data_IF_913963326377
#
_entry.id   IF_913963326377
#
_cell.length_a   1.000
_cell.length_b   1.000
_cell.length_c   1.000
_cell.angle_alpha   90.00
_cell.angle_beta   90.00
_cell.angle_gamma   90.00
#
_symmetry.space_group_name_H-M   'P 1'
#
loop_
_entity.id
_entity.type
_entity.pdbx_description
1 polymer ?
#
# COMPACT_ATOMS: atom_id res chain seq x y z
N UNK A 1 -43.77 -18.97 -24.55
CA UNK A 1 -42.64 -17.91 -24.73
C UNK A 1 -42.37 -17.32 -23.52
N UNK A 2 -41.42 -17.60 -22.69
CA UNK A 2 -41.40 -17.23 -21.36
C UNK A 2 -39.95 -16.49 -21.81
N UNK A 3 -40.08 -14.76 -21.89
CA UNK A 3 -38.45 -14.46 -21.62
C UNK A 3 -38.06 -14.21 -20.26
N UNK A 4 -37.06 -14.80 -19.94
CA UNK A 4 -36.55 -14.61 -18.90
C UNK A 4 -35.45 -13.43 -19.27
N UNK A 5 -36.06 -12.28 -19.08
CA UNK A 5 -34.76 -10.99 -18.63
C UNK A 5 -34.22 -11.06 -17.26
N UNK A 6 -33.16 -10.28 -16.96
CA UNK A 6 -32.42 -10.36 -15.53
C UNK A 6 -33.29 -9.34 -14.77
N UNK A 7 -34.07 -10.11 -13.77
CA UNK A 7 -34.91 -9.62 -12.87
C UNK A 7 -34.04 -7.87 -12.32
N UNK A 8 -34.31 -6.96 -12.47
CA UNK A 8 -34.06 -5.19 -11.77
C UNK A 8 -34.71 -5.29 -10.26
N UNK A 9 -33.75 -5.73 -9.56
CA UNK A 9 -33.94 -5.73 -8.01
C UNK A 9 -34.12 -3.56 -7.42
N UNK A 10 -35.59 -3.01 -7.33
CA UNK A 10 -35.47 -1.84 -6.93
C UNK A 10 -35.38 -1.92 -5.62
N UNK A 11 -34.31 -1.37 -5.00
CA UNK A 11 -33.96 -0.79 -3.29
C UNK A 11 -35.28 -0.35 -3.00
N UNK A 12 -35.68 -1.67 -1.87
CA UNK A 12 -37.02 -1.34 -0.87
C UNK A 12 -36.42 -1.21 0.35
N UNK A 13 -36.85 -0.02 1.35
CA UNK A 13 -36.67 0.21 2.68
C UNK A 13 -37.81 0.13 3.43
N UNK A 14 -38.70 -0.67 2.47
CA UNK A 14 -39.55 -1.55 3.63
C UNK A 14 -39.48 -3.27 4.37
N UNK A 15 -38.29 -3.29 3.77
CA UNK A 15 -37.58 -4.55 4.07
C UNK A 15 -37.48 -4.91 5.60
N UNK A 16 -37.86 -6.06 6.78
CA UNK A 16 -37.84 -5.83 7.83
C UNK A 16 -36.05 -5.79 8.45
N UNK A 17 -35.29 -6.51 7.49
CA UNK A 17 -34.06 -6.15 7.60
C UNK A 17 -33.18 -4.36 7.68
N UNK A 18 -33.83 -3.94 6.94
CA UNK A 18 -33.68 -2.16 7.40
C UNK A 18 -34.45 -1.95 7.96
N UNK A 19 -35.40 -2.31 8.83
CA UNK A 19 -36.05 -1.55 10.01
C UNK A 19 -35.52 -2.35 11.15
N UNK A 20 -34.62 -3.06 11.40
CA UNK A 20 -33.78 -3.69 12.69
C UNK A 20 -32.65 -3.07 12.38
N UNK A 21 -32.48 -2.25 11.39
CA UNK A 21 -31.03 -1.68 11.19
C UNK A 21 -30.14 -0.57 12.58
N UNK A 22 -31.49 -0.26 13.19
CA UNK A 22 -31.09 0.62 14.33
C UNK A 22 -30.70 -0.10 15.32
N UNK A 23 -31.67 -1.64 15.56
CA UNK A 23 -31.58 -2.24 16.64
C UNK A 23 -29.99 -3.08 17.08
N UNK A 24 -29.26 -3.28 15.96
CA UNK A 24 -27.84 -4.01 15.48
C UNK A 24 -26.99 -3.41 16.59
N UNK A 25 -26.58 -1.77 16.86
CA UNK A 25 -25.68 -0.97 17.10
C UNK A 25 -25.77 -1.77 18.91
N UNK A 26 -27.31 -1.96 19.16
CA UNK A 26 -27.55 -1.96 20.89
C UNK A 26 -26.86 -3.63 20.62
N UNK A 27 -27.82 -4.42 19.93
CA UNK A 27 -27.32 -6.07 20.62
C UNK A 27 -26.04 -6.40 19.68
N UNK A 28 -25.14 -5.78 19.34
CA UNK A 28 -23.73 -6.01 18.86
C UNK A 28 -23.12 -5.66 20.70
N UNK A 29 -23.41 -4.66 21.32
CA UNK A 29 -23.10 -4.32 22.84
C UNK A 29 -23.36 -5.39 23.64
N UNK A 30 -24.62 -5.78 23.32
CA UNK A 30 -25.24 -6.45 24.59
C UNK A 30 -24.25 -7.70 24.28
N UNK A 31 -24.44 -9.01 23.37
CA UNK A 31 -24.26 -9.84 22.65
C UNK A 31 -22.97 -10.41 21.84
N UNK A 32 -22.54 -8.98 21.45
CA UNK A 32 -21.83 -9.26 20.65
C UNK A 32 -21.15 -9.37 18.87
N UNK A 33 -20.61 -9.27 18.03
CA UNK A 33 -20.66 -9.36 16.71
C UNK A 33 -21.22 -10.73 16.41
N UNK A 34 -22.29 -10.87 15.57
CA UNK A 34 -23.41 -12.25 15.14
C UNK A 34 -22.76 -13.18 14.23
N UNK A 35 -21.31 -12.66 13.91
CA UNK A 35 -20.83 -13.03 12.52
C UNK A 35 -19.96 -14.76 12.68
N UNK A 36 -19.69 -14.86 14.28
CA UNK A 36 -19.68 -15.66 14.57
C UNK A 36 -19.78 -18.00 14.65
N UNK A 37 -21.98 -16.88 14.51
CA UNK A 37 -23.13 -17.65 14.45
C UNK A 37 -23.19 -18.36 13.29
N UNK A 38 -22.59 -17.82 12.26
CA UNK A 38 -23.39 -18.43 10.93
C UNK A 38 -22.21 -19.25 10.25
N UNK A 39 -23.47 -20.52 9.96
CA UNK A 39 -23.01 -22.08 8.95
C UNK A 39 -21.91 -21.26 7.76
N UNK A 40 -22.69 -20.21 7.24
CA UNK A 40 -22.15 -19.90 5.87
C UNK A 40 -20.62 -19.28 5.42
N UNK A 41 -19.93 -19.05 6.75
CA UNK A 41 -18.09 -19.08 6.56
C UNK A 41 -17.94 -20.87 6.44
N UNK A 42 -18.33 -21.67 7.35
CA UNK A 42 -17.92 -23.26 7.13
C UNK A 42 -18.60 -23.86 5.49
N UNK A 43 -19.51 -23.09 5.16
CA UNK A 43 -20.17 -23.56 4.01
C UNK A 43 -19.66 -22.74 2.77
N UNK A 44 -19.32 -21.47 2.51
CA UNK A 44 -18.30 -20.82 1.94
C UNK A 44 -16.89 -21.55 2.30
N UNK A 45 -16.72 -21.82 2.97
CA UNK A 45 -15.29 -22.26 2.81
C UNK A 45 -15.54 -24.02 2.25
N UNK A 46 -16.32 -24.85 2.82
CA UNK A 46 -16.81 -25.82 1.94
C UNK A 46 -17.06 -25.70 0.25
N UNK A 47 -17.31 -24.71 -0.42
CA UNK A 47 -17.63 -24.37 -1.96
C UNK A 47 -16.31 -24.16 -2.40
N UNK A 48 -14.95 -23.14 -1.69
CA UNK A 48 -13.86 -23.59 -2.10
C UNK A 48 -12.91 -24.34 -2.18
N UNK A 49 -13.37 -25.66 -1.36
CA UNK A 49 -12.49 -26.86 -1.56
C UNK A 49 -13.38 -27.97 -2.65
N UNK A 50 -14.65 -27.68 -2.45
CA UNK A 50 -15.30 -28.48 -3.51
C UNK A 50 -15.14 -28.39 -4.86
N UNK A 51 -14.96 -26.47 -5.27
CA UNK A 51 -14.78 -26.49 -6.55
C UNK A 51 -12.85 -26.92 -7.12
N UNK A 52 -12.13 -26.62 -5.83
CA UNK A 52 -10.73 -27.39 -6.10
C UNK A 52 -11.07 -28.83 -6.50
N UNK A 53 -11.55 -29.98 -5.34
CA UNK A 53 -11.68 -31.17 -6.22
C UNK A 53 -11.73 -31.56 -7.38
N UNK A 54 -13.08 -30.39 -8.04
CA UNK A 54 -13.83 -30.58 -9.13
C UNK A 54 -12.17 -30.73 -10.23
N UNK A 55 -11.25 -29.92 -9.85
CA UNK A 55 -9.78 -29.62 -10.81
C UNK A 55 -8.99 -31.12 -10.66
N UNK A 56 -8.94 -31.84 -9.80
CA UNK A 56 -8.27 -33.13 -9.66
C UNK A 56 -8.50 -34.13 -10.21
N UNK A 57 -7.86 -34.93 -10.83
CA UNK A 57 -8.28 -36.10 -11.41
C UNK A 57 -8.83 -37.51 -10.26
N UNK A 58 -9.15 -36.67 -9.09
CA UNK A 58 -10.14 -37.92 -8.27
C UNK A 58 -9.10 -38.67 -7.67
N UNK A 59 -7.72 -38.76 -7.26
CA UNK A 59 -7.16 -40.06 -7.24
C UNK A 59 -6.39 -39.60 -6.82
N UNK A 60 -5.91 -40.03 -5.65
CA UNK A 60 -4.74 -39.27 -4.58
C UNK A 60 -4.84 -37.72 -4.85
N UNK A 61 -6.32 -37.15 -4.74
CA UNK A 61 -6.07 -35.67 -4.86
C UNK A 61 -5.78 -34.57 -3.66
N UNK A 62 -5.35 -35.16 -2.05
CA UNK A 62 -4.29 -34.56 -1.28
C UNK A 62 -3.04 -34.06 -1.86
N UNK A 63 -2.10 -34.73 -2.68
CA UNK A 63 -1.14 -34.22 -3.59
C UNK A 63 -1.19 -33.90 -4.61
N UNK A 64 -2.59 -34.18 -5.38
CA UNK A 64 -2.71 -32.70 -6.43
C UNK A 64 -3.03 -31.06 -6.32
N UNK A 65 -4.16 -30.97 -4.86
CA UNK A 65 -4.58 -30.42 -4.08
C UNK A 65 -3.35 -29.21 -4.05
N UNK A 66 -2.47 -30.08 -2.84
CA UNK A 66 -0.57 -29.97 -2.54
C UNK A 66 0.00 -29.24 -3.52
N UNK A 67 -0.27 -29.86 -4.71
CA UNK A 67 0.66 -29.02 -6.34
C UNK A 67 0.19 -27.86 -6.60
N UNK A 68 -1.40 -27.95 -6.79
CA UNK A 68 -2.10 -26.42 -6.68
C UNK A 68 -2.17 -25.70 -5.70
N UNK A 69 -1.70 -25.62 -4.83
CA UNK A 69 -1.39 -24.94 -4.09
C UNK A 69 0.07 -24.10 -3.95
N UNK A 70 1.10 -24.78 -4.40
CA UNK A 70 2.89 -25.11 -4.65
C UNK A 70 2.67 -24.23 -5.53
N UNK A 71 1.44 -24.54 -6.76
CA UNK A 71 1.51 -23.83 -8.31
C UNK A 71 1.07 -22.19 -8.21
N UNK A 72 0.28 -21.85 -7.11
CA UNK A 72 0.20 -20.52 -7.08
C UNK A 72 0.74 -19.94 -6.18
N UNK A 73 1.57 -20.22 -5.66
CA UNK A 73 2.40 -19.05 -5.21
C UNK A 73 4.37 -19.15 -5.54
N UNK A 74 4.48 -18.23 -6.20
CA UNK A 74 5.73 -17.64 -7.21
C UNK A 74 6.68 -17.86 -6.33
N UNK A 75 8.08 -18.04 -6.88
CA UNK A 75 9.32 -18.70 -6.19
C UNK A 75 9.70 -17.59 -5.44
N UNK A 76 9.83 -16.80 -5.83
CA UNK A 76 10.06 -14.80 -4.85
C UNK A 76 9.56 -15.10 -3.56
N UNK A 77 8.24 -14.83 -3.76
CA UNK A 77 7.38 -14.85 -2.08
C UNK A 77 7.56 -15.98 -1.45
N UNK A 78 7.52 -17.04 -1.34
CA UNK A 78 8.10 -18.46 -1.41
C UNK A 78 9.42 -18.63 -0.25
N UNK A 79 9.69 -17.34 -0.75
CA UNK A 79 11.28 -17.50 0.02
C UNK A 79 11.03 -16.73 1.45
N UNK A 80 9.92 -15.53 1.30
CA UNK A 80 9.61 -14.88 2.49
C UNK A 80 8.43 -15.66 3.16
N UNK A 81 9.18 -16.93 4.03
CA UNK A 81 8.38 -17.48 4.75
C UNK A 81 6.90 -16.82 5.35
N UNK A 82 5.67 -17.66 4.96
CA UNK A 82 4.62 -16.43 4.87
C UNK A 82 4.22 -16.39 6.20
N UNK A 83 4.09 -17.30 6.93
CA UNK A 83 4.12 -17.40 8.56
C UNK A 83 5.15 -17.01 9.73
N UNK A 84 6.09 -17.19 9.44
CA UNK A 84 7.42 -16.91 9.98
C UNK A 84 7.67 -15.23 10.26
N UNK A 85 7.60 -15.14 11.76
CA UNK A 85 7.87 -13.26 11.95
C UNK A 85 8.91 -12.87 11.27
N UNK A 86 9.23 -11.67 10.65
CA UNK A 86 10.41 -11.20 10.92
C UNK A 86 10.57 -9.26 11.59
N UNK A 87 11.04 -9.49 12.70
CA UNK A 87 11.04 -8.59 13.27
C UNK A 87 11.87 -7.38 13.09
N UNK A 88 10.97 -6.21 12.74
CA UNK A 88 11.37 -4.96 12.60
C UNK A 88 12.11 -4.62 13.97
N UNK A 89 13.78 -3.61 13.50
CA UNK A 89 14.09 -2.83 14.71
C UNK A 89 13.01 -2.09 15.38
N UNK A 90 13.43 -1.45 16.62
CA UNK A 90 12.36 -0.44 17.29
C UNK A 90 12.35 0.53 16.59
N UNK A 91 11.48 1.53 16.84
CA UNK A 91 10.95 2.68 16.17
C UNK A 91 12.68 3.61 15.97
N UNK A 92 12.65 4.53 14.98
CA UNK A 92 13.31 5.39 15.51
C UNK A 92 13.35 6.66 14.00
N UNK A 93 12.97 7.52 15.11
CA UNK A 93 11.93 8.58 14.49
C UNK A 93 12.73 9.65 13.78
N UNK A 94 14.28 9.51 14.06
CA UNK A 94 15.42 10.26 13.52
C UNK A 94 15.77 9.48 11.97
N UNK A 95 15.12 8.47 11.51
CA UNK A 95 15.37 7.33 10.24
C UNK A 95 14.17 7.80 9.83
N UNK A 96 14.25 8.22 8.19
CA UNK A 96 13.31 8.33 7.76
C UNK A 96 12.50 7.36 7.19
N UNK A 97 13.46 5.92 6.80
CA UNK A 97 13.26 4.23 7.08
C UNK A 97 13.44 3.66 7.20
N UNK A 98 12.78 2.57 7.95
CA UNK A 98 13.53 1.11 8.42
C UNK A 98 13.03 0.04 8.09
N UNK A 99 13.84 -1.17 7.99
CA UNK A 99 13.74 -2.46 7.41
C UNK A 99 14.26 -3.33 8.68
N UNK A 100 14.13 -4.89 8.40
CA UNK A 100 14.96 -5.71 8.71
C UNK A 100 16.06 -5.65 8.23
N UNK A 101 16.66 -6.38 8.89
CA UNK A 101 18.77 -6.29 8.71
C UNK A 101 19.20 -7.83 8.55
N UNK A 102 18.01 -8.79 8.88
CA UNK A 102 18.74 -10.11 8.42
C UNK A 102 18.83 -10.67 7.16
N UNK A 103 19.58 -11.66 7.43
CA UNK A 103 19.89 -12.53 5.64
C UNK A 103 19.12 -13.28 5.42
N UNK A 104 18.29 -13.73 6.26
CA UNK A 104 17.25 -15.39 5.92
C UNK A 104 16.93 -15.15 4.40
N UNK A 105 16.12 -14.42 4.17
CA UNK A 105 15.35 -14.54 3.21
C UNK A 105 16.41 -13.95 1.61
N UNK A 106 17.60 -15.07 1.26
CA UNK A 106 18.48 -14.81 0.19
C UNK A 106 18.06 -15.26 -1.17
N UNK A 107 18.00 -14.03 -2.20
CA UNK A 107 17.31 -14.80 -3.36
C UNK A 107 18.90 -14.16 -4.49
N UNK A 108 19.40 -15.72 -4.78
CA UNK A 108 20.60 -15.52 -5.89
C UNK A 108 20.49 -14.68 -6.96
N UNK A 109 20.95 -13.36 -7.71
CA UNK A 109 20.97 -12.98 -9.07
C UNK A 109 20.77 -13.87 -10.00
N UNK A 110 21.08 -14.85 -10.41
CA UNK A 110 21.20 -15.70 -10.84
C UNK A 110 19.48 -16.43 -11.38
N UNK A 111 18.54 -16.44 -10.16
CA UNK A 111 17.41 -17.02 -10.22
C UNK A 111 16.65 -15.86 -10.44
N UNK A 112 17.09 -14.64 -10.23
CA UNK A 112 15.93 -13.52 -10.84
C UNK A 112 16.84 -13.40 -12.66
N UNK A 113 17.74 -13.77 -12.91
CA UNK A 113 18.23 -14.09 -14.80
C UNK A 113 17.64 -14.91 -15.17
N UNK A 114 17.27 -16.03 -14.33
CA UNK A 114 16.26 -17.02 -14.71
C UNK A 114 14.91 -16.31 -14.55
N UNK A 115 14.19 -16.37 -14.02
CA UNK A 115 13.19 -15.42 -14.00
C UNK A 115 12.86 -14.65 -14.90
N UNK A 116 13.84 -13.76 -15.54
CA UNK A 116 13.73 -12.72 -16.98
C UNK A 116 13.53 -13.67 -18.20
N UNK A 117 13.63 -14.82 -18.05
CA UNK A 117 13.25 -15.44 -19.33
C UNK A 117 12.07 -16.03 -19.02
N UNK A 118 11.45 -16.00 -18.50
CA UNK A 118 10.11 -16.50 -18.15
C UNK A 118 8.97 -15.41 -18.00
N UNK A 119 9.57 -14.54 -17.59
CA UNK A 119 8.61 -13.25 -16.83
C UNK A 119 9.16 -11.86 -17.74
N UNK A 120 8.41 -11.34 -18.29
CA UNK A 120 9.21 -10.34 -18.96
C UNK A 120 9.28 -8.83 -17.87
N UNK A 121 8.46 -8.99 -16.69
CA UNK A 121 8.81 -8.13 -15.42
C UNK A 121 10.33 -8.12 -14.85
N UNK A 122 10.85 -8.98 -15.03
CA UNK A 122 12.31 -9.48 -14.50
C UNK A 122 13.21 -9.67 -15.58
N UNK A 123 12.81 -9.29 -16.85
CA UNK A 123 14.09 -8.73 -18.22
C UNK A 123 14.73 -7.67 -17.52
N UNK A 124 14.63 -7.02 -17.48
CA UNK A 124 15.36 -6.09 -17.06
C UNK A 124 16.17 -5.69 -15.55
N UNK A 125 15.66 -6.73 -15.25
CA UNK A 125 16.17 -6.65 -13.67
C UNK A 125 17.88 -6.30 -13.14
N UNK A 126 18.56 -7.22 -13.45
CA UNK A 126 19.71 -7.25 -13.59
C UNK A 126 20.64 -5.91 -13.59
N UNK A 127 20.24 -6.28 -14.91
CA UNK A 127 21.04 -4.27 -15.32
C UNK A 127 20.76 -3.39 -15.07
N UNK A 128 19.29 -3.12 -14.55
CA UNK A 128 19.15 -2.11 -13.89
C UNK A 128 19.48 -1.68 -12.88
N UNK A 129 19.53 -2.74 -11.78
CA UNK A 129 19.97 -2.91 -10.46
C UNK A 129 21.12 -2.61 -9.89
N UNK A 130 22.35 -3.23 -11.09
CA UNK A 130 23.47 -2.49 -10.86
C UNK A 130 23.79 -0.71 -11.40
N UNK A 131 22.83 -0.66 -12.37
CA UNK A 131 22.49 0.74 -13.00
C UNK A 131 22.30 1.59 -11.45
N UNK A 132 21.13 1.08 -10.75
CA UNK A 132 20.63 1.97 -10.00
C UNK A 132 21.93 1.87 -8.35
N UNK A 133 22.49 0.99 -8.50
CA UNK A 133 23.89 1.07 -7.65
C UNK A 133 24.42 1.90 -7.85
N UNK A 134 25.48 1.84 -8.89
CA UNK A 134 26.25 2.29 -9.23
C UNK A 134 25.77 4.20 -9.67
N UNK A 135 24.82 4.37 -9.48
CA UNK A 135 24.44 5.75 -9.79
C UNK A 135 23.94 6.46 -8.00
N UNK A 136 23.58 5.72 -7.17
CA UNK A 136 23.36 6.08 -5.91
C UNK A 136 24.75 5.74 -5.22
N UNK A 137 25.85 4.96 -5.82
CA UNK A 137 27.77 5.32 -5.10
C UNK A 137 28.02 6.15 -6.11
N UNK A 138 27.73 7.17 -7.15
CA UNK A 138 28.86 7.74 -7.79
C UNK A 138 27.79 9.47 -7.26
N UNK A 139 26.50 9.75 -6.87
CA UNK A 139 25.36 10.43 -6.62
C UNK A 139 25.17 11.15 -8.04
N UNK A 140 23.95 12.13 -7.79
CA UNK A 140 23.79 12.48 -8.59
C UNK A 140 24.11 12.76 -9.96
N UNK A 141 25.51 13.50 -10.05
CA UNK A 141 25.99 14.18 -10.91
C UNK A 141 26.50 13.31 -12.05
N UNK A 142 26.54 12.10 -11.91
CA UNK A 142 26.73 11.06 -12.31
C UNK A 142 26.19 10.35 -13.66
N UNK A 143 27.02 9.62 -14.53
CA UNK A 143 26.29 9.83 -15.86
C UNK A 143 25.20 8.71 -15.80
N UNK A 144 23.49 8.49 -16.57
CA UNK A 144 22.61 7.91 -16.32
C UNK A 144 22.85 6.79 -17.45
N UNK A 145 24.05 6.79 -17.78
CA UNK A 145 24.83 5.60 -18.83
C UNK A 145 25.71 5.18 -18.19
N UNK A 146 25.44 3.81 -17.98
CA UNK A 146 26.84 3.19 -17.36
C UNK A 146 27.44 1.82 -18.60
N UNK A 147 28.69 1.83 -19.02
CA UNK A 147 28.94 0.45 -19.38
C UNK A 147 28.95 -0.17 -18.66
N UNK A 148 28.86 -1.80 -19.94
CA UNK A 148 29.19 -3.13 -18.80
C UNK A 148 30.63 -3.44 -18.59
N UNK A 149 31.65 -2.70 -18.83
CA UNK A 149 32.74 -2.50 -17.89
C UNK A 149 32.88 -1.67 -16.58
N UNK A 150 31.82 -1.06 -16.36
CA UNK A 150 31.45 -0.38 -15.20
C UNK A 150 30.42 -1.08 -14.45
N UNK A 151 29.61 -2.11 -14.86
CA UNK A 151 29.05 -2.74 -14.19
C UNK A 151 29.50 -3.76 -13.80
N UNK A 152 31.07 -4.37 -14.55
CA UNK A 152 31.56 -5.31 -14.04
C UNK A 152 32.61 -4.63 -12.93
N UNK A 153 32.64 -4.02 -12.72
CA UNK A 153 33.71 -3.71 -11.17
C UNK A 153 32.37 -3.65 -10.07
N UNK A 154 31.22 -3.81 -10.55
CA UNK A 154 30.35 -4.48 -9.05
C UNK A 154 30.74 -5.70 -8.73
N UNK A 155 30.50 -5.96 -7.47
CA UNK A 155 30.79 -7.52 -6.93
C UNK A 155 29.40 -7.44 -6.02
N UNK A 156 28.84 -8.39 -5.89
CA UNK A 156 27.41 -8.58 -4.76
C UNK A 156 27.56 -9.42 -4.31
N UNK A 157 27.84 -9.27 -2.57
CA UNK A 157 28.46 -10.69 -1.93
C UNK A 157 27.63 -11.17 -1.78
N UNK A 158 28.39 -12.59 -2.29
CA UNK A 158 27.52 -13.87 -2.06
C UNK A 158 26.42 -14.51 -3.48
N UNK A 159 26.87 -13.41 -4.57
CA UNK A 159 26.10 -13.35 -5.31
C UNK A 159 23.94 -13.33 -5.36
N UNK A 160 23.76 -12.51 -3.90
CA UNK A 160 22.41 -12.45 -3.33
C UNK A 160 22.27 -11.11 -3.09
N UNK A 161 20.79 -11.14 -2.92
CA UNK A 161 20.15 -9.95 -2.42
C UNK A 161 19.30 -10.59 -1.63
N UNK A 162 19.00 -10.09 -0.60
CA UNK A 162 18.10 -9.79 0.61
C UNK A 162 16.59 -9.56 0.58
N UNK A 163 15.23 -10.32 0.39
CA UNK A 163 14.04 -10.06 0.22
C UNK A 163 13.46 -9.75 1.70
N UNK A 164 12.60 -8.45 2.42
CA UNK A 164 11.74 -8.30 3.74
C UNK A 164 10.65 -8.13 2.90
N UNK A 165 9.78 -8.46 4.52
CA UNK A 165 8.31 -8.52 4.10
C UNK A 165 7.54 -7.18 4.27
N UNK A 166 8.61 -6.23 5.17
CA UNK A 166 7.96 -4.91 5.16
C UNK A 166 8.83 -3.66 5.20
N UNK A 167 8.72 -2.60 5.00
CA UNK A 167 9.43 -1.20 5.06
C UNK A 167 8.46 -0.67 5.86
N UNK A 168 9.09 0.51 7.22
CA UNK A 168 8.33 1.05 7.59
C UNK A 168 8.72 2.47 7.21
N UNK A 169 7.96 3.68 7.06
CA UNK A 169 8.52 5.27 6.33
C UNK A 169 7.89 5.85 7.58
N UNK A 170 8.49 6.72 8.00
CA UNK A 170 8.26 7.71 8.86
C UNK A 170 8.05 9.11 8.08
N UNK A 171 7.27 9.82 8.43
CA UNK A 171 6.76 11.12 7.71
C UNK A 171 6.54 12.23 9.05
N UNK A 172 6.67 13.80 8.39
CA UNK A 172 5.81 14.58 9.11
C UNK A 172 4.52 14.87 8.74
N UNK A 173 3.43 15.34 9.13
CA UNK A 173 2.34 15.36 8.76
C UNK A 173 2.10 16.84 8.77
N UNK A 174 0.55 17.17 8.08
CA UNK A 174 0.34 18.84 7.51
C UNK A 174 0.58 19.51 9.09
N UNK A 175 0.53 18.99 10.10
CA UNK A 175 0.49 19.61 11.45
C UNK A 175 1.93 19.62 12.08
N UNK A 176 2.51 19.12 11.57
CA UNK A 176 4.03 18.63 12.31
C UNK A 176 4.18 17.49 13.12
N UNK A 177 3.16 16.69 13.01
CA UNK A 177 3.32 15.74 13.79
C UNK A 177 4.05 14.86 13.24
N UNK A 178 5.00 13.79 14.41
CA UNK A 178 5.66 12.39 13.25
C UNK A 178 4.32 11.21 13.29
N UNK A 179 4.42 10.42 11.92
CA UNK A 179 3.74 9.64 11.67
C UNK A 179 4.53 8.13 11.03
N UNK A 180 3.83 7.00 10.63
CA UNK A 180 4.55 5.94 10.48
C UNK A 180 3.98 4.82 8.88
N UNK A 181 3.92 5.15 8.06
CA UNK A 181 3.43 3.88 7.30
C UNK A 181 4.08 2.64 7.69
N UNK A 182 3.51 1.44 7.15
CA UNK A 182 3.98 0.20 6.78
C UNK A 182 3.96 -0.16 5.35
N UNK A 183 4.64 -0.37 4.23
CA UNK A 183 4.98 -0.75 3.25
C UNK A 183 5.13 -2.02 2.80
N UNK A 184 4.20 -2.60 2.92
CA UNK A 184 3.96 -4.03 2.74
C UNK A 184 3.82 -4.43 1.07
N UNK A 185 5.08 -5.26 0.37
CA UNK A 185 4.31 -5.66 -1.10
C UNK A 185 3.16 -6.63 -1.37
N UNK A 186 2.62 -7.17 -0.17
CA UNK A 186 1.82 -8.27 -0.57
C UNK A 186 0.49 -7.81 -0.84
N UNK A 187 0.16 -6.56 0.23
CA UNK A 187 -0.87 -5.90 0.30
C UNK A 187 -1.16 -4.32 1.19
N UNK A 188 -0.03 -3.50 0.88
CA UNK A 188 -0.28 -1.78 1.46
C UNK A 188 0.97 -1.89 0.57
N UNK A 189 1.58 -2.06 -1.43
CA UNK A 189 2.46 -1.56 -1.88
C UNK A 189 2.25 -0.65 -2.21
N UNK A 190 1.49 0.61 -2.54
CA UNK A 190 1.13 2.00 -3.18
C UNK A 190 1.75 2.63 -2.43
N UNK A 191 3.00 3.36 -2.75
CA UNK A 191 3.66 4.71 -2.37
C UNK A 191 3.38 6.18 -3.54
N UNK A 192 3.91 6.93 -2.37
CA UNK A 192 4.14 8.36 -2.89
C UNK A 192 5.51 8.93 -3.20
N UNK A 193 5.54 9.65 -4.25
CA UNK A 193 7.44 10.18 -4.06
C UNK A 193 7.02 11.72 -4.51
N UNK A 194 8.14 12.16 -4.23
CA UNK A 194 7.78 13.85 -5.44
C UNK A 194 8.87 13.37 -6.72
N UNK A 195 7.88 14.48 -7.84
CA UNK A 195 8.21 14.52 -9.07
C UNK A 195 9.07 15.80 -9.28
N UNK A 196 10.26 15.24 -9.31
CA UNK A 196 11.52 16.01 -9.50
C UNK A 196 11.23 16.96 -11.00
N UNK A 197 10.56 16.64 -12.02
CA UNK A 197 10.01 17.57 -12.83
C UNK A 197 9.23 18.28 -12.66
N UNK A 198 8.35 18.56 -11.34
CA UNK A 198 7.70 19.98 -11.09
C UNK A 198 8.00 20.87 -10.40
N UNK A 199 9.60 20.65 -10.25
CA UNK A 199 10.61 21.84 -9.73
C UNK A 199 10.79 22.53 -10.53
N UNK A 200 10.97 22.77 -11.73
CA UNK A 200 11.11 23.20 -12.88
C UNK A 200 10.01 23.91 -13.77
N UNK A 201 8.57 22.83 -13.44
CA UNK A 201 7.49 23.14 -14.41
C UNK A 201 6.42 23.38 -13.40
N UNK A 202 6.22 24.39 -13.25
CA UNK A 202 4.57 24.85 -12.44
C UNK A 202 3.10 24.05 -12.94
N UNK A 203 3.54 23.56 -14.18
CA UNK A 203 2.03 22.78 -14.67
C UNK A 203 2.26 21.61 -14.17
N UNK A 204 3.39 20.75 -13.56
CA UNK A 204 3.38 19.10 -13.85
C UNK A 204 3.09 19.01 -12.51
N UNK A 205 1.91 17.63 -12.50
CA UNK A 205 2.02 17.13 -11.18
C UNK A 205 3.42 16.71 -9.93
N UNK A 206 2.77 17.10 -8.96
CA UNK A 206 4.34 17.43 -7.62
C UNK A 206 4.47 15.63 -7.84
N UNK A 207 3.43 14.62 -7.65
CA UNK A 207 3.90 13.29 -7.27
C UNK A 207 3.96 12.63 -8.32
N UNK A 208 5.11 11.37 -8.01
CA UNK A 208 5.45 10.08 -8.75
C UNK A 208 4.73 9.19 -7.64
N UNK A 209 3.94 7.98 -8.49
CA UNK A 209 3.40 6.85 -7.71
C UNK A 209 3.78 5.42 -8.44
N UNK A 210 3.98 4.77 -7.36
CA UNK A 210 4.75 3.45 -7.91
C UNK A 210 3.66 2.01 -6.74
N UNK A 211 3.61 1.11 -7.51
CA UNK A 211 3.62 -0.16 -6.78
C UNK A 211 4.92 -0.93 -6.19
N UNK A 212 5.62 -1.06 -4.90
CA UNK A 212 6.24 -1.77 -4.32
C UNK A 212 5.99 -3.49 -4.94
N UNK A 213 7.00 -3.88 -5.52
CA UNK A 213 6.94 -5.61 -5.82
C UNK A 213 7.80 -6.32 -4.91
N UNK A 214 9.12 -5.75 -3.98
CA UNK A 214 9.90 -6.09 -2.83
C UNK A 214 10.66 -5.24 -2.35
N UNK A 215 10.70 -5.44 -0.92
CA UNK A 215 11.66 -4.82 -0.39
C UNK A 215 13.00 -5.30 -0.27
N UNK A 216 14.30 -5.08 -0.76
CA UNK A 216 15.29 -5.40 -0.60
C UNK A 216 16.26 -4.64 -0.04
N UNK A 217 17.72 -5.89 0.32
CA UNK A 217 19.06 -4.80 0.32
C UNK A 217 20.11 -5.95 -0.16
N UNK A 218 20.95 -5.34 -0.19
CA UNK A 218 22.17 -6.49 -0.31
C UNK A 218 23.68 -5.44 -0.16
N UNK A 219 24.31 -6.03 -0.31
CA UNK A 219 26.07 -5.57 0.26
C UNK A 219 26.68 -5.72 -0.95
N UNK A 220 27.41 -4.56 -1.46
CA UNK A 220 28.25 -4.60 -2.92
C UNK A 220 29.09 -4.16 -2.76
N UNK A 221 30.40 -4.44 -3.01
CA UNK A 221 31.69 -3.90 -3.20
C UNK A 221 32.05 -3.38 -4.44
N UNK A 222 32.51 -2.17 -4.69
CA UNK A 222 32.91 -1.90 -5.82
C UNK A 222 34.71 -1.61 -5.58
N UNK A 223 34.91 -1.99 -6.61
CA UNK A 223 36.45 -2.58 -7.02
C UNK A 223 36.93 -0.54 -7.35
N UNK A 224 37.65 -0.33 -6.85
CA UNK A 224 38.78 0.92 -6.73
C UNK A 224 39.53 0.86 -8.24
N UNK A 225 40.57 1.80 -8.81
CA UNK A 225 41.42 1.62 -9.96
C UNK A 225 42.27 1.21 -8.80
N UNK A 226 43.25 0.02 -8.98
CA UNK A 226 44.65 -0.64 -8.67
C UNK A 226 45.66 0.75 -8.72
N UNK A 227 45.61 1.07 -9.81
CA UNK A 227 46.56 2.32 -10.06
C UNK A 227 46.13 3.87 -9.46
N UNK A 228 45.13 4.13 -8.60
CA UNK A 228 44.85 5.34 -8.03
C UNK A 228 44.81 5.21 -6.77
N UNK A 229 45.31 4.18 -6.44
CA UNK A 229 45.35 4.19 -4.88
C UNK A 229 43.66 3.97 -4.09
N UNK A 230 43.00 3.30 -4.74
CA UNK A 230 41.41 3.60 -4.37
C UNK A 230 41.24 2.35 -3.98
N UNK A 231 40.91 2.30 -2.54
CA UNK A 231 40.73 0.82 -2.03
C UNK A 231 39.22 0.49 -2.10
N UNK A 232 38.87 -0.82 -2.46
CA UNK A 232 37.75 -1.52 -2.49
C UNK A 232 36.70 -1.13 -1.36
N UNK A 233 35.40 -0.21 -1.55
CA UNK A 233 34.70 0.46 -0.81
C UNK A 233 33.48 -0.72 -0.68
N UNK A 234 33.38 -1.59 0.31
CA UNK A 234 32.21 -1.98 0.32
C UNK A 234 30.95 -1.14 1.07
N UNK A 235 29.54 -1.47 0.56
CA UNK A 235 28.68 -0.38 1.09
C UNK A 235 27.25 -1.48 1.15
N UNK A 236 26.06 -1.28 2.14
CA UNK A 236 24.86 -1.54 2.26
C UNK A 236 24.12 -1.21 1.32
N UNK A 237 23.36 -1.44 0.52
CA UNK A 237 22.18 -0.60 -0.11
C UNK A 237 21.29 -1.29 0.07
N UNK A 238 20.01 -0.43 0.60
CA UNK A 238 18.73 -0.48 0.29
C UNK A 238 17.57 -0.18 -0.48
N UNK A 239 16.73 -0.98 -1.07
CA UNK A 239 16.18 -0.03 -2.29
C UNK A 239 14.80 -1.02 -2.28
N UNK A 240 14.12 -0.55 -3.27
CA UNK A 240 12.67 -0.68 -3.40
C UNK A 240 12.44 -1.49 -5.06
N UNK A 241 12.11 -2.56 -5.19
CA UNK A 241 11.54 -2.90 -6.69
C UNK A 241 10.24 -2.32 -6.60
N UNK A 242 10.11 -1.90 -7.54
CA UNK A 242 8.56 -1.07 -8.11
C UNK A 242 8.10 -1.70 -9.28
N UNK A 243 6.88 -1.13 -9.79
CA UNK A 243 5.95 -1.04 -10.95
C UNK A 243 5.27 0.52 -11.22
N UNK A 244 5.80 1.09 -11.57
CA UNK A 244 5.39 2.79 -12.17
C UNK A 244 4.11 2.45 -12.60
N UNK A 245 3.32 3.60 -11.96
CA UNK A 245 1.69 4.53 -12.42
C UNK A 245 2.34 5.49 -13.15
N UNK A 246 1.38 5.65 -13.96
CA UNK A 246 1.35 6.83 -15.32
C UNK A 246 -0.10 7.54 -14.67
N UNK A 247 -0.07 8.85 -14.71
CA UNK A 247 -0.98 9.66 -14.56
C UNK A 247 -1.76 9.80 -16.03
N UNK A 248 -3.34 10.03 -16.14
CA UNK A 248 -3.98 9.97 -17.49
C UNK A 248 -4.24 11.31 -17.23
N UNK A 249 -3.20 11.95 -17.94
CA UNK A 249 -3.43 13.54 -18.50
C UNK A 249 -3.97 13.85 -19.59
N UNK A 250 -4.96 13.18 -19.75
CA UNK A 250 -6.00 13.55 -20.46
C UNK A 250 -7.59 13.74 -19.78
N UNK A 251 -7.48 12.94 -18.66
CA UNK A 251 -8.42 12.68 -17.89
C UNK A 251 -8.75 14.05 -16.70
N UNK A 252 -9.80 15.05 -16.74
CA UNK A 252 -9.98 16.40 -16.22
C UNK A 252 -10.27 15.90 -14.45
N UNK A 253 -9.15 16.53 -13.54
CA UNK A 253 -9.02 15.85 -12.12
C UNK A 253 -8.72 17.46 -11.61
N UNK A 254 -8.71 17.09 -9.86
CA UNK A 254 -8.22 18.42 -9.30
C UNK A 254 -10.11 18.77 -8.70
N UNK A 255 -9.59 19.57 -7.81
CA UNK A 255 -10.39 20.32 -7.29
C UNK A 255 -11.46 21.41 -8.14
N UNK A 256 -10.68 22.06 -9.31
CA UNK A 256 -11.66 22.80 -10.00
C UNK A 256 -12.36 21.73 -10.84
N UNK A 257 -12.43 20.69 -11.24
CA UNK A 257 -12.85 19.54 -11.66
C UNK A 257 -13.89 19.00 -11.07
N UNK A 258 -13.80 18.89 -9.20
CA UNK A 258 -14.20 18.19 -7.88
C UNK A 258 -14.13 16.24 -8.56
N UNK A 259 -12.99 15.69 -9.26
CA UNK A 259 -12.92 14.72 -9.82
C UNK A 259 -11.36 14.06 -9.06
N UNK A 260 -11.43 12.94 -8.68
CA UNK A 260 -10.34 12.40 -8.38
C UNK A 260 -9.17 12.07 -9.62
N UNK A 261 -7.57 12.07 -9.14
CA UNK A 261 -6.95 12.03 -10.15
C UNK A 261 -6.81 10.38 -10.67
N UNK A 262 -6.69 9.95 -11.76
CA UNK A 262 -6.53 9.05 -12.40
C UNK A 262 -5.18 8.27 -13.18
N UNK A 263 -4.88 6.83 -12.65
CA UNK A 263 -3.61 6.64 -12.88
C UNK A 263 -4.21 5.12 -13.25
N UNK A 264 -3.02 4.83 -13.84
CA UNK A 264 -3.32 3.51 -15.02
C UNK A 264 -1.61 3.00 -15.34
N UNK A 265 -1.50 1.56 -15.18
CA UNK A 265 -0.18 1.11 -15.35
C UNK A 265 0.31 1.18 -17.02
N UNK A 266 1.70 1.04 -17.14
CA UNK A 266 1.77 1.18 -18.91
C UNK A 266 2.20 -0.36 -18.67
N UNK A 267 2.42 -0.47 -20.48
CA UNK A 267 2.61 -1.87 -20.57
C UNK A 267 4.02 -2.36 -20.24
N UNK A 268 4.02 -3.83 -19.52
CA UNK A 268 4.84 -4.36 -18.96
C UNK A 268 6.27 -4.91 -19.97
N UNK A 269 6.24 -4.58 -21.07
CA UNK A 269 7.13 -5.15 -22.14
C UNK A 269 7.93 -3.54 -22.53
N UNK A 270 7.24 -2.50 -21.79
CA UNK A 270 8.09 -1.02 -21.72
C UNK A 270 8.94 -1.32 -20.63
N UNK A 271 10.43 -0.37 -21.37
CA UNK A 271 11.65 -0.51 -20.15
C UNK A 271 11.07 0.22 -18.99
N UNK A 272 10.66 0.99 -19.16
CA UNK A 272 9.97 2.23 -18.14
C UNK A 272 9.10 1.86 -17.14
N UNK A 273 8.30 0.51 -17.11
CA UNK A 273 7.18 0.25 -15.96
C UNK A 273 7.64 -0.47 -14.96
N UNK A 274 9.26 -0.62 -14.53
CA UNK A 274 9.72 -1.64 -13.81
C UNK A 274 10.85 -0.37 -13.56
N UNK A 275 11.15 -0.47 -12.08
CA UNK A 275 12.65 0.37 -12.04
C UNK A 275 12.73 -0.15 -10.29
N UNK A 276 13.78 1.02 -9.81
CA UNK A 276 14.15 0.53 -8.02
C UNK A 276 14.04 2.08 -7.76
N UNK A 277 13.72 2.00 -6.63
CA UNK A 277 13.40 3.34 -5.85
C UNK A 277 14.51 3.08 -4.24
N UNK A 278 14.95 4.12 -4.11
CA UNK A 278 15.37 4.75 -2.68
C UNK A 278 14.90 4.30 -1.91
N UNK A 279 14.32 4.06 -0.57
CA UNK A 279 13.70 4.09 0.18
C UNK A 279 13.83 5.23 0.85
N UNK A 280 14.64 6.03 0.07
CA UNK A 280 14.61 7.59 1.01
C UNK A 280 13.76 8.77 0.13
N UNK A 281 13.51 8.25 -0.83
CA UNK A 281 12.73 9.05 -1.85
C UNK A 281 10.90 9.02 -1.72
N UNK A 282 10.81 7.75 -1.30
CA UNK A 282 9.73 7.20 -0.63
C UNK A 282 8.77 8.39 0.62
N UNK A 283 7.80 9.51 -0.09
CA UNK A 283 7.10 10.12 1.29
C UNK A 283 6.48 9.48 2.03
N UNK A 284 5.56 8.23 1.71
CA UNK A 284 4.49 8.00 2.23
C UNK A 284 3.93 6.83 1.58
N UNK A 285 3.37 5.98 2.38
CA UNK A 285 2.14 4.84 1.81
C UNK A 285 1.04 5.99 1.02
N UNK A 286 0.53 5.16 0.00
CA UNK A 286 -1.09 5.71 -0.78
C UNK A 286 -1.89 4.43 -0.73
N UNK A 287 -3.46 5.05 -1.01
CA UNK A 287 -4.55 4.67 -1.07
C UNK A 287 -5.06 4.51 -2.55
N UNK A 288 -5.10 3.29 -3.28
CA UNK A 288 -5.73 3.93 -4.73
C UNK A 288 -6.68 3.14 -4.72
N UNK A 289 -7.93 3.83 -4.95
CA UNK A 289 -9.41 3.02 -5.30
C UNK A 289 -9.49 2.03 -6.36
N UNK A 290 -9.70 1.00 -6.81
CA UNK A 290 -9.87 0.55 -8.43
C UNK A 290 -11.31 1.22 -8.91
N UNK A 291 -10.81 1.61 -10.58
CA UNK A 291 -11.63 2.09 -11.13
C UNK A 291 -13.21 1.60 -11.39
N UNK A 292 -13.74 0.66 -10.57
CA UNK A 292 -14.84 -0.03 -10.99
C UNK A 292 -15.50 0.17 -12.10
N UNK A 293 -15.85 1.51 -12.45
CA UNK A 293 -16.93 2.21 -13.29
C UNK A 293 -16.19 1.35 -14.90
N UNK A 294 -14.81 1.28 -15.02
CA UNK A 294 -14.48 1.32 -16.41
C UNK A 294 -14.23 -0.14 -16.30
N UNK A 295 -14.77 -1.31 -15.82
CA UNK A 295 -14.25 -2.51 -15.77
C UNK A 295 -12.82 -3.38 -14.92
N UNK A 296 -13.48 -4.26 -14.74
CA UNK A 296 -12.01 -5.03 -14.18
C UNK A 296 -11.52 -6.58 -15.86
N UNK A 297 -12.39 -6.43 -16.25
CA UNK A 297 -12.38 -7.61 -17.30
C UNK A 297 -12.20 -7.46 -19.06
N UNK A 298 -11.92 -6.57 -19.46
CA UNK A 298 -11.32 -6.28 -20.44
C UNK A 298 -9.82 -6.83 -20.51
N UNK A 299 -9.40 -7.90 -21.27
CA UNK A 299 -8.12 -8.32 -21.08
C UNK A 299 -7.29 -7.35 -21.83
N UNK A 300 -7.61 -6.47 -22.69
CA UNK A 300 -7.17 -5.30 -23.29
C UNK A 300 -6.40 -4.36 -22.38
N UNK A 301 -6.45 -4.42 -20.68
CA UNK A 301 -6.12 -3.57 -20.33
C UNK A 301 -5.12 -4.08 -19.01
N UNK A 302 -5.05 -5.41 -18.90
CA UNK A 302 -4.06 -6.28 -18.52
C UNK A 302 -3.09 -6.58 -18.97
N UNK A 303 -2.09 -5.91 -18.24
CA UNK A 303 -0.67 -5.94 -18.99
C UNK A 303 0.69 -6.68 -18.03
N UNK A 304 -0.23 -7.69 -17.67
CA UNK A 304 0.36 -8.26 -16.50
C UNK A 304 0.10 -9.76 -17.24
N UNK A 305 0.77 -10.78 -17.12
CA UNK A 305 0.55 -12.55 -17.30
C UNK A 305 -0.19 -12.83 -15.76
N UNK A 306 -1.30 -13.65 -15.63
CA UNK A 306 -1.71 -13.92 -14.41
C UNK A 306 -0.73 -14.87 -13.61
N UNK A 307 0.33 -15.14 -13.45
CA UNK A 307 1.48 -16.09 -13.40
C UNK A 307 3.13 -15.03 -13.22
N UNK A 308 2.74 -13.58 -13.75
CA UNK A 308 3.83 -12.78 -13.30
C UNK A 308 3.99 -12.64 -11.92
N UNK A 309 5.44 -12.33 -11.65
CA UNK A 309 6.20 -12.01 -10.22
C UNK A 309 4.90 -10.53 -9.97
N UNK A 310 4.97 -9.38 -10.89
CA UNK A 310 4.33 -8.29 -10.36
C UNK A 310 2.85 -8.60 -10.01
N UNK A 311 2.74 -9.59 -10.25
CA UNK A 311 1.50 -9.68 -9.49
C UNK A 311 1.10 -9.42 -7.68
N UNK A 312 -0.05 -8.59 -7.27
CA UNK A 312 0.00 -8.72 -5.52
C UNK A 312 -0.56 -9.98 -5.56
N UNK A 313 0.19 -10.74 -3.96
CA UNK A 313 -0.75 -12.00 -3.69
C UNK A 313 -1.85 -12.43 -2.79
N UNK A 314 -1.80 -11.31 -1.97
CA UNK A 314 -3.23 -11.31 -0.96
C UNK A 314 -3.87 -9.96 -1.23
N UNK A 315 -4.51 -9.71 -2.68
CA UNK A 315 -5.71 -9.19 -2.80
C UNK A 315 -6.75 -9.73 -2.18
N UNK A 316 -7.74 -9.06 -1.43
CA UNK A 316 -9.12 -9.22 -1.01
C UNK A 316 -10.35 -9.65 -2.40
N UNK A 317 -10.97 -10.45 -2.20
CA UNK A 317 -11.78 -10.67 -3.32
C UNK A 317 -13.29 -10.27 -2.85
N UNK A 318 -14.23 -10.87 -3.59
CA UNK A 318 -15.87 -10.19 -2.85
C UNK A 318 -15.74 -10.79 -1.82
N UNK A 319 -15.24 -12.08 -1.72
CA UNK A 319 -15.64 -12.60 -0.67
C UNK A 319 -14.85 -13.03 0.68
N UNK A 320 -13.61 -11.67 0.99
CA UNK A 320 -13.14 -11.48 1.99
C UNK A 320 -12.25 -12.07 1.56
N UNK A 321 -11.54 -13.61 1.12
CA UNK A 321 -10.52 -14.17 1.02
C UNK A 321 -9.49 -13.21 0.27
N UNK A 322 -8.49 -13.42 0.76
CA UNK A 322 -6.87 -13.19 0.20
C UNK A 322 -6.37 -14.28 -1.03
N UNK A 323 -6.60 -13.83 -2.54
CA UNK A 323 -6.29 -14.10 -3.43
C UNK A 323 -5.40 -13.62 -4.41
N UNK A 324 -4.89 -13.96 -5.30
CA UNK A 324 -3.42 -13.37 -6.52
C UNK A 324 -4.24 -12.48 -6.94
N UNK A 325 -3.82 -11.48 -6.99
CA UNK A 325 -4.35 -10.31 -8.32
C UNK A 325 -3.80 -10.96 -9.56
N UNK A 326 -5.16 -11.17 -10.31
CA UNK A 326 -5.46 -12.09 -11.84
C UNK A 326 -5.03 -11.37 -12.77
N UNK A 327 -5.97 -9.91 -12.56
CA UNK A 327 -5.40 -8.90 -13.79
C UNK A 327 -5.23 -7.49 -13.04
N UNK A 328 -5.43 -6.78 -13.93
CA UNK A 328 -4.85 -5.21 -13.56
C UNK A 328 -6.28 -4.47 -13.69
N UNK A 329 -6.34 -3.49 -13.06
CA UNK A 329 -7.30 -2.56 -13.65
C UNK A 329 -7.38 -1.38 -14.06
N UNK A 330 -8.00 -1.40 -15.43
CA UNK A 330 -7.74 0.31 -16.44
C UNK A 330 -7.05 1.28 -16.15
N UNK A 331 -8.00 1.85 -14.80
CA UNK A 331 -7.82 2.95 -14.18
C UNK A 331 -7.62 2.83 -12.23
N UNK A 332 -6.93 3.53 -11.70
CA UNK A 332 -6.70 3.92 -10.17
C UNK A 332 -7.29 5.06 -10.23
N UNK A 333 -8.08 5.54 -8.74
CA UNK A 333 -8.20 6.62 -8.21
C UNK A 333 -7.44 6.64 -6.99
N UNK A 334 -6.91 8.17 -7.05
CA UNK A 334 -5.90 8.68 -5.96
C UNK A 334 -7.02 8.72 -4.69
N UNK A 335 -6.92 8.05 -4.01
CA UNK A 335 -7.67 8.50 -2.99
C UNK A 335 -7.21 10.26 -2.06
N UNK A 336 -7.11 10.98 -2.13
CA UNK A 336 -6.83 12.56 -1.61
C UNK A 336 -7.45 12.21 -0.29
N UNK A 337 -8.81 12.13 0.05
CA UNK A 337 -9.47 12.03 1.31
C UNK A 337 -9.07 11.02 2.84
N UNK A 338 -8.33 10.26 2.01
CA UNK A 338 -8.19 8.97 3.27
C UNK A 338 -7.65 8.94 4.04
N UNK A 339 -7.33 10.50 4.99
CA UNK A 339 -6.52 10.87 5.94
C UNK A 339 -6.57 12.55 5.86
N UNK A 340 -6.37 13.39 6.95
CA UNK A 340 -6.46 14.96 6.76
C UNK A 340 -5.03 15.36 5.87
N UNK A 341 -3.59 14.25 5.99
CA UNK A 341 -2.44 14.77 5.76
C UNK A 341 -2.36 14.73 4.73
N UNK A 342 -2.90 13.63 3.71
CA UNK A 342 -3.25 13.57 2.58
C UNK A 342 -3.93 14.48 1.27
N UNK A 343 -4.97 14.85 2.50
CA UNK A 343 -6.04 15.92 2.00
C UNK A 343 -4.98 17.14 1.68
N UNK A 344 -4.51 17.56 2.88
CA UNK A 344 -3.61 18.79 2.75
C UNK A 344 -2.19 18.60 1.88
N UNK A 345 -1.60 17.57 1.52
CA UNK A 345 -1.04 17.26 0.65
C UNK A 345 -1.46 17.88 -1.34
N UNK A 346 -2.63 17.48 -1.50
CA UNK A 346 -3.29 17.62 -2.31
C UNK A 346 -3.79 18.77 -2.90
N UNK A 347 -4.32 20.02 -1.36
CA UNK A 347 -4.59 20.92 -1.59
C UNK A 347 -3.52 22.09 -1.71
N UNK A 348 -1.58 21.41 -1.38
CA UNK A 348 -0.57 22.05 -1.48
C UNK A 348 -0.88 23.20 -0.14
N UNK A 349 -1.52 22.41 1.07
CA UNK A 349 -1.19 23.32 2.39
C UNK A 349 -0.37 22.55 3.40
N UNK A 350 -0.10 23.20 4.57
CA UNK A 350 -0.29 22.73 5.77
C UNK A 350 1.40 23.02 6.31
N UNK A 351 1.49 23.28 7.46
CA UNK A 351 3.16 23.67 7.96
C UNK A 351 4.29 22.77 7.79
N UNK A 352 3.89 21.52 8.35
CA UNK A 352 4.78 20.24 8.09
C UNK A 352 4.83 19.67 6.60
N UNK A 353 4.62 20.28 5.71
CA UNK A 353 4.86 20.23 4.15
C UNK A 353 5.84 21.46 3.80
N UNK A 354 5.88 22.51 4.59
CA UNK A 354 6.78 23.30 3.95
C UNK A 354 7.81 23.18 2.92
N UNK A 355 8.08 21.93 3.04
CA UNK A 355 9.58 21.62 2.21
C UNK A 355 8.99 21.00 0.43
N UNK A 356 8.00 20.96 0.70
CA UNK A 356 7.38 20.45 -0.65
C UNK A 356 6.77 21.54 -1.14
N UNK A 357 6.75 22.91 -0.32
CA UNK A 357 5.78 24.24 -1.27
C UNK A 357 5.97 24.44 -2.52
N UNK A 358 7.67 24.32 -3.01
CA UNK A 358 8.30 24.47 -4.23
C UNK A 358 7.36 23.41 -5.25
N UNK A 359 7.24 22.56 -4.83
CA UNK A 359 6.29 21.41 -5.77
C UNK A 359 5.03 21.41 -5.43
N UNK A 360 4.21 22.11 -4.88
CA UNK A 360 2.75 22.36 -4.86
C UNK A 360 2.14 23.38 -5.46
N UNK A 361 2.33 24.00 -6.47
CA UNK A 361 2.29 25.37 -6.85
C UNK A 361 0.87 25.28 -7.29
N UNK A 362 0.74 23.88 -8.68
CA UNK A 362 -0.47 23.32 -8.88
C UNK A 362 -1.87 23.07 -8.25
N UNK A 363 -1.55 22.50 -6.81
CA UNK A 363 -2.37 22.48 -6.18
C UNK A 363 -2.77 23.56 -5.00
N UNK A 364 -1.94 24.40 -4.98
CA UNK A 364 -2.63 25.35 -4.22
C UNK A 364 -3.39 26.23 -5.21
N UNK A 365 -2.74 26.68 -6.66
CA UNK A 365 -3.89 26.89 -7.40
C UNK A 365 -5.07 26.41 -7.78
N UNK A 366 -4.92 24.92 -7.87
CA UNK A 366 -6.04 24.53 -7.94
C UNK A 366 -7.34 24.01 -7.18
N UNK A 367 -7.18 24.04 -5.75
CA UNK A 367 -7.42 24.52 -4.82
C UNK A 367 -8.12 25.44 -4.26
N UNK A 368 -7.90 26.65 -5.02
CA UNK A 368 -7.85 27.68 -4.83
C UNK A 368 -7.24 28.57 -3.59
N UNK A 369 -6.49 27.95 -2.97
CA UNK A 369 -5.65 28.40 -2.12
C UNK A 369 -5.00 29.39 -1.53
N UNK A 370 -4.73 29.67 -3.25
CA UNK A 370 -3.48 31.11 -4.10
C UNK A 370 -4.74 32.12 -3.85
N UNK A 371 -5.81 32.07 -4.13
CA UNK A 371 -6.88 33.56 -3.51
C UNK A 371 -7.18 33.73 -2.39
N UNK A 372 -6.84 32.75 -1.71
CA UNK A 372 -7.66 33.10 -0.02
C UNK A 372 -6.43 34.48 0.64
N UNK A 373 -7.48 35.45 1.07
CA UNK A 373 -6.76 36.77 1.44
C UNK A 373 -6.86 35.81 3.20
N UNK A 374 -5.26 36.14 3.67
CA UNK A 374 -5.23 35.85 4.97
C UNK A 374 -4.93 36.98 5.39
N UNK A 375 -5.75 36.69 6.76
CA UNK A 375 -6.00 37.83 8.06
C UNK A 375 -4.16 38.07 8.20
N UNK A 376 -3.99 39.37 8.31
CA UNK A 376 -2.71 39.59 8.77
C UNK A 376 -2.44 40.17 10.20
N UNK A 377 -1.37 39.80 10.53
CA UNK A 377 -1.02 39.73 12.26
C UNK A 377 -0.10 40.99 12.41
N UNK A 378 -0.58 41.75 13.36
CA UNK A 378 0.72 42.43 14.08
C UNK A 378 1.79 41.97 14.87
N UNK A 379 2.56 42.67 15.00
CA UNK A 379 4.14 41.87 16.32
C UNK A 379 3.55 41.10 17.78
N UNK A 380 2.33 41.58 17.76
CA UNK A 380 1.83 41.15 18.81
C UNK A 380 0.85 40.08 19.15
N UNK A 381 1.01 39.56 17.38
CA UNK A 381 -0.18 38.43 16.95
C UNK A 381 -1.50 38.79 17.15
N UNK A 382 -1.94 40.34 17.14
CA UNK A 382 -3.58 40.37 16.84
C UNK A 382 -3.85 40.68 15.27
N UNK A 383 -4.92 40.48 14.76
CA UNK A 383 -5.52 40.33 13.47
C UNK A 383 -5.48 42.02 13.15
N UNK A 384 -5.01 42.35 12.02
CA UNK A 384 -5.05 43.39 11.56
C UNK A 384 -6.43 43.83 10.57
N UNK A 385 -7.61 44.30 11.25
CA UNK A 385 -8.61 44.44 10.44
C UNK A 385 -7.85 45.69 9.54
N UNK A 386 -8.07 45.43 8.41
CA UNK A 386 -8.50 46.37 7.48
C UNK A 386 -9.74 47.12 7.44
N UNK A 387 -9.66 48.56 8.24
CA UNK A 387 -10.96 48.72 8.00
C UNK A 387 -10.98 49.25 6.43
N UNK A 388 -11.69 48.56 5.72
CA UNK A 388 -12.19 48.96 4.37
C UNK A 388 -13.12 50.20 4.66
N UNK A 389 -12.46 51.45 4.22
CA UNK A 389 -13.51 52.55 4.00
C UNK A 389 -15.27 51.91 3.33
N UNK A 390 -16.24 51.98 4.50
CA UNK A 390 -17.27 51.67 3.87
C UNK A 390 -17.92 53.02 3.18
N UNK A 391 -18.52 53.11 2.29
CA UNK A 391 -19.25 53.22 1.32
C UNK A 391 -20.67 52.72 1.53
N UNK A 392 -21.38 54.01 2.01
CA UNK A 392 -22.91 53.85 2.65
C UNK A 392 -23.66 53.36 1.42
N UNK A 393 -24.22 52.25 1.13
CA UNK A 393 -25.07 51.57 0.57
C UNK A 393 -26.05 51.17 2.12
N UNK A 394 -26.99 52.06 1.64
CA UNK A 394 -28.30 52.08 2.52
C UNK A 394 -29.08 50.81 2.81
N UNK A 395 -29.16 50.54 4.06
CA UNK A 395 -29.92 49.55 4.50
C UNK A 395 -31.56 49.72 3.66
N UNK A 396 -32.24 48.27 3.10
CA UNK A 396 -33.47 48.23 2.88
C UNK A 396 -33.84 46.48 3.63
N UNK A 397 -34.34 46.28 4.73
CA UNK A 397 -34.76 45.22 5.04
C UNK A 397 -34.97 44.34 3.93
N UNK A 398 -35.37 43.06 4.09
CA UNK A 398 -36.25 41.94 3.69
C UNK A 398 -35.29 40.69 5.07
N UNK A 399 -35.88 40.64 6.26
CA UNK A 399 -36.22 39.88 6.81
C UNK A 399 -36.10 37.76 6.44
N UNK A 400 -35.42 37.63 6.70
CA UNK A 400 -35.92 35.75 7.25
C UNK A 400 -35.21 35.33 8.58
N UNK A 401 -36.27 35.28 9.38
CA UNK A 401 -36.14 34.97 10.99
C UNK A 401 -35.20 33.60 11.52
N UNK A 402 -34.28 33.92 11.87
CA UNK A 402 -33.70 32.85 12.81
C UNK A 402 -33.85 33.22 14.19
N UNK A 403 -34.87 32.34 15.11
CA UNK A 403 -34.60 32.69 16.64
C UNK A 403 -35.28 31.02 16.86
N UNK A 404 -35.12 30.33 18.42
CA UNK A 404 -34.04 30.28 19.12
C UNK A 404 -34.00 29.44 19.96
N UNK A 405 -32.94 28.74 20.31
CA UNK A 405 -32.97 28.86 22.42
C UNK A 405 -33.02 26.85 22.40
N UNK A 406 -32.10 26.39 23.64
CA UNK A 406 -32.15 25.44 24.50
C UNK A 406 -30.96 24.96 25.13
N UNK A 407 -30.25 25.85 26.24
CA UNK A 407 -28.71 26.13 26.51
C UNK A 407 -29.43 25.25 28.32
N UNK A 408 -29.66 24.05 28.67
CA UNK A 408 -29.16 24.42 30.03
C UNK A 408 -28.22 23.43 30.96
N UNK A 409 -27.19 24.12 31.04
CA UNK A 409 -25.59 23.65 32.30
C UNK A 409 -26.25 22.47 32.77
N UNK A 410 -25.23 21.84 33.29
CA UNK A 410 -25.04 21.47 35.01
C UNK A 410 -23.43 20.48 35.21
N UNK A 411 -22.31 21.46 35.30
CA UNK A 411 -21.28 20.33 35.44
C UNK A 411 -20.94 19.74 36.80
N UNK A 412 -19.92 19.09 36.15
CA UNK A 412 -19.01 18.47 37.34
C UNK A 412 -17.59 17.57 37.03
N UNK A 413 -16.64 18.64 37.36
CA UNK A 413 -15.55 18.06 37.40
C UNK A 413 -14.65 16.58 38.34
N UNK A 414 -14.40 15.82 37.79
CA UNK A 414 -13.81 15.31 38.41
C UNK A 414 -12.57 14.48 38.18
N UNK A 415 -11.43 14.70 38.34
CA UNK A 415 -9.84 14.42 38.34
C UNK A 415 -10.11 13.09 39.02
N UNK A 416 -9.65 12.48 37.41
CA UNK A 416 -8.85 11.24 38.02
C UNK A 416 -7.53 10.60 36.76
N UNK A 417 -6.47 10.73 37.17
CA UNK A 417 -5.43 10.43 36.55
C UNK A 417 -5.14 8.94 36.46
N UNK A 418 -5.44 8.23 35.41
CA UNK A 418 -5.31 6.61 35.08
C UNK A 418 -4.65 6.67 33.91
N UNK A 419 -3.61 6.04 33.61
CA UNK A 419 -3.00 6.09 32.67
C UNK A 419 -3.65 4.13 32.11
N UNK A 420 -3.81 4.71 30.71
CA UNK A 420 -3.93 3.34 30.01
C UNK A 420 -3.55 3.33 28.25
N UNK A 421 -2.52 3.25 27.78
CA UNK A 421 -2.60 2.04 26.77
C UNK A 421 -3.01 2.38 25.70
N UNK A 422 -2.45 2.58 24.70
CA UNK A 422 -2.62 2.41 23.14
C UNK A 422 -3.06 1.07 22.66
N UNK A 423 -4.11 0.51 22.59
CA UNK A 423 -4.70 -0.78 22.47
C UNK A 423 -3.75 -1.17 20.86
N UNK A 424 -3.02 -1.49 21.06
CA UNK A 424 -2.34 -2.44 19.65
C UNK A 424 -3.67 -3.36 19.10
N UNK A 425 -3.79 -3.52 17.58
CA UNK A 425 -4.32 -4.20 17.01
C UNK A 425 -4.09 -5.64 17.38
N UNK A 426 -4.57 -6.80 18.29
CA UNK A 426 -4.35 -7.91 18.11
C UNK A 426 -4.70 -8.86 16.98
N UNK A 427 -4.00 -9.26 16.34
CA UNK A 427 -3.67 -10.59 15.48
C UNK A 427 -5.23 -11.70 16.25
N UNK A 428 -6.38 -11.64 16.31
CA UNK A 428 -6.87 -13.05 16.46
C UNK A 428 -6.74 -13.88 15.95
N UNK A 429 -5.89 -14.55 16.84
CA UNK A 429 -5.67 -16.09 16.64
C UNK A 429 -6.98 -16.74 17.56
N UNK A 430 -7.47 -17.59 16.53
CA UNK A 430 -8.37 -18.72 17.25
C UNK A 430 -7.71 -20.27 16.30
N UNK A 431 -7.01 -20.77 17.15
CA UNK A 431 -7.16 -22.00 17.65
C UNK A 431 -6.77 -23.11 16.67
N UNK A 432 -5.55 -23.80 17.20
CA UNK A 432 -4.99 -25.23 16.72
C UNK A 432 -6.32 -26.22 17.31
N UNK A 433 -6.73 -27.31 16.54
CA UNK A 433 -7.89 -28.42 16.69
C UNK A 433 -6.49 -29.37 16.71
N UNK A 434 -5.87 -29.68 17.50
CA UNK A 434 -4.98 -31.12 17.53
C UNK A 434 -6.01 -32.04 17.92
N UNK A 435 -6.18 -33.48 16.84
CA UNK A 435 -6.84 -34.03 16.61
C UNK A 435 -5.48 -35.74 16.79
N UNK A 436 -4.55 -35.69 17.78
CA UNK A 436 -3.69 -36.60 17.93
C UNK A 436 -4.58 -37.67 18.42
N UNK A 437 -5.00 -39.02 17.15
CA UNK A 437 -5.22 -40.16 16.98
C UNK A 437 -4.38 -41.25 17.50
N UNK A 438 -4.01 -41.26 18.57
CA UNK A 438 -3.15 -42.75 19.14
C UNK A 438 -4.07 -43.75 18.95
N UNK A 439 -3.29 -44.97 18.82
CA UNK A 439 -4.08 -46.13 18.35
C UNK A 439 -3.65 -47.22 20.00
N UNK A 440 -5.07 -47.73 20.28
CA UNK A 440 -5.14 -48.96 21.43
C UNK A 440 -3.91 -49.54 21.26
N UNK A 441 -3.14 -49.82 22.40
CA UNK A 441 -2.67 -50.97 22.25
C UNK A 441 -3.09 -51.79 23.54
N UNK A 442 -3.57 -52.88 23.31
CA UNK A 442 -4.02 -53.97 23.83
C UNK A 442 -2.72 -54.69 25.10
N UNK A 443 -3.31 -54.63 25.72
CA UNK A 443 -2.61 -55.20 26.92
C UNK A 443 -2.72 -56.81 27.20
N UNK A 444 -1.66 -57.81 27.14
CA UNK A 444 -2.21 -58.95 27.17
C UNK A 444 -0.78 -59.57 28.76
N UNK A 445 -1.56 -60.00 30.07
CA UNK A 445 -0.79 -60.36 30.74
C UNK A 445 -0.04 -61.56 30.52
N UNK A 446 1.47 -61.79 30.91
CA UNK A 446 2.10 -62.48 30.98
C UNK A 446 1.85 -63.66 32.56
N UNK A 447 2.06 -64.61 32.55
CA UNK A 447 2.37 -65.84 32.86
C UNK A 447 1.75 -67.16 32.19
N UNK A 448 2.55 -68.42 32.17
CA UNK A 448 3.50 -68.95 33.15
C UNK A 448 4.03 -70.28 32.38
N UNK A 449 4.70 -71.13 32.98
CA UNK A 449 4.91 -72.57 32.53
C UNK A 449 5.45 -73.33 31.64
N UNK A 450 6.63 -73.47 31.54
CA UNK A 450 7.51 -75.03 30.96
C UNK A 450 7.81 -74.82 29.33
#
# INVERSE_FOLDING_TARGET
MHENGPKVKVFRLDTAKFHFLGDYPRSIKEDGPTDSHSTLHTEVEHKTSKKRYQHTSKHHFEGQLARMDQRKEIEVHKILGINDQEPLPAPDIKKHYQMARGERYGVRLSDMARLAQSDHTARFFVPKLKDHVLHRFYGPDSSTQYTEDDRSKLFFHNGKIYQHKKLRIHFDTYDLRHRQDSVNPRNHADIIMLNSEADNNPDAHPYLYARVLGVFHMTVTIRGDPKADTHNIERRFEFLWVRWYQLDTDYKSGFQFRRLHHLYFPEASDEGSFDFVDPNDVIRGIHLIPGFSHGADSQQWDRLQPDSVARQLHVLNLEGQKEREESDWEYYYINMFVDRDMFMRFRGGGIGHREFKKYMGQFEHDSGLHDQVLPEYDSDGEEITVKDNAMDIDEQDEQFHANPVGNNDTEEESDSNGSGSDSDFEDINEESDDDGDTPYREDSPGQGTL
#
